data_IF_583184594204
#
_entry.id   IF_583184594204
#
_cell.length_a   1.000
_cell.length_b   1.000
_cell.length_c   1.000
_cell.angle_alpha   90.00
_cell.angle_beta   90.00
_cell.angle_gamma   90.00
#
_symmetry.space_group_name_H-M   'P 1'
#
loop_
_entity.id
_entity.type
_entity.pdbx_description
1 polymer ?
#
# COMPACT_ATOMS: atom_id res chain seq x y z
N UNK A 1 -16.05 -31.14 -72.53
CA UNK A 1 -14.56 -30.53 -72.87
C UNK A 1 -14.91 -29.35 -72.25
N UNK A 2 -14.16 -28.69 -71.13
CA UNK A 2 -12.77 -28.82 -70.85
C UNK A 2 -13.49 -28.92 -68.89
N UNK A 3 -12.81 -29.52 -68.25
CA UNK A 3 -12.49 -29.49 -66.61
C UNK A 3 -12.26 -28.18 -66.13
N UNK A 4 -12.84 -27.76 -64.39
CA UNK A 4 -12.29 -26.91 -63.75
C UNK A 4 -11.21 -27.73 -63.25
N UNK A 5 -9.99 -26.92 -63.06
CA UNK A 5 -8.51 -27.27 -62.39
C UNK A 5 -9.08 -26.54 -60.48
N UNK A 6 -9.29 -27.23 -59.53
CA UNK A 6 -9.00 -26.44 -58.31
C UNK A 6 -7.25 -27.01 -57.81
N UNK A 7 -6.64 -26.21 -57.10
CA UNK A 7 -5.86 -26.22 -57.16
C UNK A 7 -5.62 -27.01 -55.01
N UNK A 8 -4.95 -28.32 -55.04
CA UNK A 8 -5.04 -28.64 -53.81
C UNK A 8 -3.59 -28.48 -53.01
N UNK A 9 -3.60 -27.61 -51.93
CA UNK A 9 -2.70 -27.14 -51.10
C UNK A 9 -2.10 -28.65 -50.33
N UNK A 10 -0.97 -28.79 -50.57
CA UNK A 10 0.00 -30.03 -49.71
C UNK A 10 0.48 -29.49 -48.67
N UNK A 11 -0.60 -30.10 -47.83
CA UNK A 11 0.16 -29.70 -46.02
C UNK A 11 1.16 -31.00 -45.85
N UNK A 12 2.65 -30.28 -45.87
CA UNK A 12 3.66 -30.93 -45.29
C UNK A 12 3.28 -30.96 -43.84
N UNK A 13 2.89 -32.28 -43.07
CA UNK A 13 3.42 -32.17 -41.37
C UNK A 13 4.96 -32.00 -41.00
N UNK A 14 5.44 -31.08 -40.60
CA UNK A 14 7.18 -31.35 -40.16
C UNK A 14 6.74 -31.64 -38.33
N UNK A 15 6.77 -32.67 -37.99
CA UNK A 15 7.25 -33.46 -36.55
C UNK A 15 8.59 -32.61 -36.14
N UNK A 16 8.46 -31.22 -35.66
CA UNK A 16 9.42 -30.69 -35.07
C UNK A 16 8.96 -31.33 -33.63
N UNK A 17 10.31 -32.81 -33.27
CA UNK A 17 9.71 -32.91 -31.83
C UNK A 17 10.56 -31.88 -30.82
N UNK A 18 9.69 -30.85 -30.23
CA UNK A 18 10.47 -30.22 -29.23
C UNK A 18 10.99 -30.84 -27.71
N UNK A 19 12.26 -31.11 -27.93
CA UNK A 19 12.91 -31.63 -26.66
C UNK A 19 12.78 -30.05 -25.93
N UNK A 20 11.23 -29.92 -25.23
CA UNK A 20 11.82 -28.26 -24.18
C UNK A 20 12.76 -29.04 -23.22
N UNK A 21 14.17 -28.52 -23.22
CA UNK A 21 14.78 -28.07 -22.41
C UNK A 21 13.91 -26.95 -21.38
N UNK A 22 13.81 -27.02 -20.10
CA UNK A 22 13.18 -25.98 -19.27
C UNK A 22 14.77 -25.80 -18.96
N UNK A 23 15.46 -24.57 -19.24
CA UNK A 23 16.20 -23.65 -18.62
C UNK A 23 15.09 -23.12 -17.46
N UNK A 24 15.24 -23.75 -16.33
CA UNK A 24 15.34 -23.12 -15.15
C UNK A 24 15.76 -21.45 -15.23
N UNK A 25 15.29 -20.61 -15.14
CA UNK A 25 15.48 -19.00 -15.03
C UNK A 25 16.13 -18.90 -13.94
N UNK A 26 17.21 -19.13 -13.74
CA UNK A 26 18.07 -19.01 -12.66
C UNK A 26 18.09 -17.80 -12.50
N UNK A 27 17.37 -17.06 -11.86
CA UNK A 27 17.35 -15.54 -10.85
C UNK A 27 18.54 -15.67 -10.09
N UNK A 28 19.62 -14.42 -10.32
CA UNK A 28 20.67 -14.03 -9.54
C UNK A 28 19.93 -13.29 -8.60
N UNK A 29 20.01 -13.41 -6.87
CA UNK A 29 19.13 -12.34 -5.90
C UNK A 29 20.20 -11.18 -6.29
N UNK A 30 19.14 -10.24 -5.94
CA UNK A 30 19.78 -8.56 -6.69
C UNK A 30 20.32 -8.46 -5.14
N UNK A 31 20.01 -8.77 -4.74
CA UNK A 31 20.67 -8.71 -2.82
C UNK A 31 21.52 -9.51 -2.19
N UNK A 32 22.66 -8.38 -1.52
CA UNK A 32 23.73 -9.75 -0.80
C UNK A 32 23.15 -10.09 0.09
N UNK A 33 22.99 -11.53 0.35
CA UNK A 33 22.62 -12.55 1.40
C UNK A 33 22.64 -11.92 2.87
N UNK A 34 23.63 -11.10 3.31
CA UNK A 34 23.38 -10.45 4.61
C UNK A 34 23.01 -8.98 4.27
N UNK A 35 22.28 -8.73 5.12
CA UNK A 35 21.62 -7.27 4.97
C UNK A 35 22.19 -6.04 4.63
N UNK A 36 22.33 -4.93 4.05
CA UNK A 36 23.01 -3.89 3.94
C UNK A 36 22.52 -3.50 4.78
N UNK A 37 23.14 -1.59 5.53
CA UNK A 37 22.61 -0.58 6.15
C UNK A 37 21.56 0.05 5.97
N UNK A 38 20.63 -0.21 4.39
CA UNK A 38 19.42 0.05 4.48
C UNK A 38 18.63 -1.20 4.68
N UNK A 39 18.86 -2.30 4.93
CA UNK A 39 18.18 -3.56 4.89
C UNK A 39 18.32 -4.03 6.59
N UNK A 40 18.93 -3.54 7.29
CA UNK A 40 19.29 -4.23 8.59
C UNK A 40 17.79 -4.18 9.05
N UNK A 41 17.01 -5.18 10.17
CA UNK A 41 16.05 -4.98 11.18
C UNK A 41 16.44 -3.89 12.03
N UNK A 42 17.29 -3.68 12.77
CA UNK A 42 17.85 -2.45 13.55
C UNK A 42 17.38 -1.29 13.10
N UNK A 43 16.70 -0.53 11.63
CA UNK A 43 15.86 0.38 11.82
C UNK A 43 14.76 0.58 12.15
N UNK A 44 14.15 -0.68 12.18
CA UNK A 44 12.76 -0.31 12.74
C UNK A 44 12.66 -0.71 14.20
N UNK A 45 13.54 -1.77 14.72
CA UNK A 45 13.59 -2.23 16.32
C UNK A 45 14.98 -2.43 16.85
N UNK A 46 15.82 -1.65 17.65
CA UNK A 46 16.77 -1.67 18.39
C UNK A 46 17.35 -3.25 18.73
N UNK A 47 16.08 -3.78 19.00
CA UNK A 47 16.14 -5.37 20.10
C UNK A 47 15.42 -5.97 18.72
N UNK A 48 15.68 -7.19 18.26
CA UNK A 48 14.29 -7.95 17.51
C UNK A 48 15.04 -9.46 18.26
N UNK A 49 14.21 -10.63 17.77
CA UNK A 49 14.40 -11.60 17.84
C UNK A 49 14.84 -11.89 16.30
N UNK A 50 15.90 -13.08 16.82
CA UNK A 50 16.41 -13.54 15.53
C UNK A 50 16.99 -15.07 15.31
N UNK A 51 16.51 -15.68 16.80
CA UNK A 51 16.20 -17.23 16.89
C UNK A 51 14.70 -17.85 15.93
N UNK A 52 15.31 -18.31 14.75
CA UNK A 52 13.78 -18.97 13.94
C UNK A 52 12.63 -19.66 14.49
N UNK A 53 12.87 -20.38 15.63
CA UNK A 53 12.26 -20.85 16.53
C UNK A 53 11.01 -20.63 17.22
N UNK A 54 11.77 -19.37 17.44
CA UNK A 54 10.92 -18.36 18.44
C UNK A 54 10.25 -17.11 17.61
N UNK A 55 10.56 -17.23 16.34
CA UNK A 55 9.89 -16.44 15.56
C UNK A 55 7.82 -16.97 15.61
N UNK A 56 6.77 -16.76 15.53
CA UNK A 56 5.89 -17.30 15.21
C UNK A 56 5.51 -17.68 13.91
N UNK A 57 5.10 -18.59 13.30
CA UNK A 57 4.69 -18.99 12.11
C UNK A 57 3.99 -18.11 10.93
N UNK A 58 2.48 -17.61 12.28
CA UNK A 58 1.82 -16.42 11.43
C UNK A 58 1.23 -15.90 12.84
N UNK A 59 0.80 -14.16 12.10
CA UNK A 59 0.17 -13.45 13.27
C UNK A 59 -0.70 -12.72 12.36
N UNK A 60 -1.36 -11.93 12.87
CA UNK A 60 -2.56 -11.03 12.67
C UNK A 60 -2.49 -9.68 13.44
N UNK A 61 -2.30 -8.43 12.67
CA UNK A 61 -2.63 -6.83 13.19
C UNK A 61 -4.05 -6.91 13.99
N UNK A 62 -3.67 -6.76 15.29
CA UNK A 62 -5.36 -7.18 15.90
C UNK A 62 -6.32 -5.91 15.67
N UNK A 63 -5.43 -4.36 15.15
CA UNK A 63 -6.04 -3.60 14.47
C UNK A 63 -7.20 -3.76 13.41
N UNK A 64 -8.65 -3.43 13.58
CA UNK A 64 -9.58 -3.05 12.85
C UNK A 64 -9.17 -1.93 11.67
N UNK A 65 -8.68 -2.57 10.19
CA UNK A 65 -8.69 -1.72 9.41
C UNK A 65 -9.61 -1.64 7.95
N UNK A 66 -9.69 -0.69 7.25
CA UNK A 66 -10.97 0.07 6.79
C UNK A 66 -10.47 0.19 5.33
N UNK A 67 -10.98 -0.22 4.28
CA UNK A 67 -11.24 0.01 2.87
C UNK A 67 -11.78 0.95 2.23
N UNK A 68 -10.71 1.96 1.15
CA UNK A 68 -11.08 3.35 0.49
C UNK A 68 -10.33 3.55 -0.38
N UNK A 69 -10.91 4.81 -1.04
CA UNK A 69 -10.28 4.84 -1.96
C UNK A 69 -9.00 5.29 -1.67
N UNK A 70 -7.76 5.75 -2.91
CA UNK A 70 -6.57 6.32 -3.01
C UNK A 70 -6.53 7.16 -3.48
N UNK A 71 -7.90 8.26 -3.46
CA UNK A 71 -7.99 9.34 -4.16
C UNK A 71 -7.54 9.73 -5.62
N UNK A 72 -7.64 9.39 -6.64
CA UNK A 72 -6.89 9.50 -7.79
C UNK A 72 -6.79 11.33 -8.06
N UNK A 73 -5.40 11.76 -8.37
CA UNK A 73 -5.25 13.36 -8.40
C UNK A 73 -5.79 13.36 -9.86
N UNK A 74 -5.94 13.04 -10.76
CA UNK A 74 -6.69 12.98 -12.05
C UNK A 74 -7.83 13.42 -11.98
N UNK A 75 -8.57 12.45 -11.13
CA UNK A 75 -10.25 12.73 -10.78
C UNK A 75 -10.34 14.24 -9.31
N UNK A 76 -9.30 15.03 -9.43
CA UNK A 76 -9.37 15.87 -8.33
C UNK A 76 -8.88 15.71 -6.97
N UNK A 77 -8.37 14.22 -6.71
CA UNK A 77 -8.07 13.75 -5.17
C UNK A 77 -9.56 14.27 -4.63
N UNK A 78 -9.17 14.33 -3.17
CA UNK A 78 -10.19 14.55 -1.93
C UNK A 78 -11.27 15.86 -2.52
N UNK A 79 -11.49 16.77 -3.82
CA UNK A 79 -11.96 17.46 -4.24
C UNK A 79 -13.32 16.85 -5.26
N UNK A 80 -13.07 15.83 -5.49
CA UNK A 80 -14.01 14.85 -6.30
C UNK A 80 -14.99 14.65 -5.45
N UNK A 81 -16.20 15.02 -6.08
CA UNK A 81 -17.83 14.81 -5.88
C UNK A 81 -17.74 13.49 -6.25
N UNK A 82 -18.13 12.28 -5.41
CA UNK A 82 -17.82 10.76 -5.13
C UNK A 82 -19.14 10.72 -5.08
N UNK A 83 -20.28 11.08 -4.81
CA UNK A 83 -21.48 10.63 -4.93
C UNK A 83 -22.17 11.01 -6.53
N UNK A 84 -22.15 12.00 -6.91
CA UNK A 84 -21.95 12.42 -8.78
C UNK A 84 -21.61 12.43 -10.02
N UNK A 85 -19.85 12.10 -9.11
CA UNK A 85 -19.20 11.57 -10.04
C UNK A 85 -18.06 13.11 -10.64
N UNK A 86 -18.64 14.15 -10.00
CA UNK A 86 -18.07 15.27 -10.68
C UNK A 86 -16.68 15.59 -10.39
N UNK A 87 -15.81 15.40 -11.17
CA UNK A 87 -14.37 16.37 -10.94
C UNK A 87 -14.44 17.91 -10.73
N UNK A 88 -13.01 18.16 -10.19
CA UNK A 88 -13.43 19.76 -10.23
C UNK A 88 -13.53 21.03 -11.51
N UNK A 89 -13.49 20.37 -12.52
CA UNK A 89 -14.05 21.22 -13.83
C UNK A 89 -15.36 20.85 -13.69
N UNK A 90 -16.41 20.02 -13.45
CA UNK A 90 -17.75 19.32 -13.73
C UNK A 90 -18.55 20.70 -12.97
N UNK A 91 -18.14 21.46 -11.61
CA UNK A 91 -18.87 22.06 -11.01
C UNK A 91 -18.17 23.65 -10.70
N UNK A 92 -19.18 24.26 -10.09
CA UNK A 92 -18.74 25.31 -9.43
C UNK A 92 -18.37 25.40 -7.93
N UNK A 93 -17.94 26.00 -7.13
CA UNK A 93 -17.74 26.66 -5.51
C UNK A 93 -18.57 27.36 -5.43
N UNK A 94 -19.68 27.15 -4.41
CA UNK A 94 -20.76 27.85 -4.00
C UNK A 94 -20.36 29.30 -3.70
N UNK A 95 -20.76 30.32 -3.07
CA UNK A 95 -21.30 31.50 -2.63
C UNK A 95 -21.03 31.35 -1.12
N UNK A 96 -20.82 31.75 0.00
CA UNK A 96 -21.29 31.56 1.42
C UNK A 96 -22.89 32.06 1.62
N UNK A 97 -23.80 32.75 0.48
CA UNK A 97 -25.10 32.86 0.56
C UNK A 97 -25.51 31.78 -0.07
N UNK A 98 -25.15 30.89 -1.01
CA UNK A 98 -25.54 29.91 -1.73
C UNK A 98 -25.73 28.47 -0.74
N UNK A 99 -24.53 28.52 0.32
CA UNK A 99 -24.29 27.35 0.99
C UNK A 99 -25.34 27.32 1.94
N UNK A 100 -25.83 27.97 2.37
CA UNK A 100 -27.30 27.97 3.71
C UNK A 100 -28.51 28.22 2.78
N UNK A 101 -28.22 28.02 1.58
CA UNK A 101 -29.53 27.65 0.82
C UNK A 101 -30.18 26.44 0.35
N UNK A 102 -28.57 25.46 0.05
CA UNK A 102 -27.91 24.19 -0.04
C UNK A 102 -29.05 23.18 0.79
N UNK A 103 -29.95 22.36 0.36
CA UNK A 103 -30.45 21.10 1.15
C UNK A 103 -29.33 20.49 1.72
N UNK A 104 -30.01 19.29 2.72
CA UNK A 104 -29.14 18.44 3.32
C UNK A 104 -28.91 17.23 1.96
N UNK A 105 -29.31 17.21 1.47
CA UNK A 105 -28.79 16.44 -0.16
C UNK A 105 -27.75 17.07 -1.14
N UNK A 106 -27.82 18.58 -0.89
CA UNK A 106 -26.97 18.94 -2.13
C UNK A 106 -25.79 18.91 -1.06
N UNK A 107 -25.98 19.46 0.42
CA UNK A 107 -24.60 19.27 1.61
C UNK A 107 -23.98 17.93 1.57
N UNK A 108 -24.59 16.72 1.12
CA UNK A 108 -23.98 15.38 1.17
C UNK A 108 -23.30 15.33 -0.12
N UNK A 109 -24.12 15.84 -1.01
CA UNK A 109 -23.11 15.65 -2.40
C UNK A 109 -21.69 16.22 -2.66
N UNK A 110 -21.40 17.30 -1.45
CA UNK A 110 -19.91 17.78 -1.70
C UNK A 110 -19.14 16.99 -1.40
N UNK A 111 -17.98 17.51 -1.90
CA UNK A 111 -16.44 16.72 -2.32
C UNK A 111 -16.40 17.00 -0.74
N UNK A 112 -15.29 15.71 -0.35
CA UNK A 112 -14.62 15.50 1.22
C UNK A 112 -13.86 17.33 1.57
N UNK A 113 -13.56 17.98 0.43
CA UNK A 113 -12.44 19.52 0.48
C UNK A 113 -13.65 20.40 0.93
N UNK A 114 -14.61 20.49 0.35
CA UNK A 114 -15.80 21.46 -0.34
C UNK A 114 -16.31 21.34 1.38
N UNK A 115 -16.85 20.07 2.10
CA UNK A 115 -17.31 19.70 3.40
C UNK A 115 -16.18 20.55 4.63
N UNK A 116 -14.98 19.99 4.15
CA UNK A 116 -14.15 20.53 5.43
C UNK A 116 -13.75 21.79 5.48
N UNK A 117 -13.95 22.82 4.10
CA UNK A 117 -13.72 24.16 4.49
C UNK A 117 -15.30 24.81 4.95
N UNK A 118 -16.10 24.32 4.92
CA UNK A 118 -17.75 24.51 5.42
C UNK A 118 -17.49 24.56 6.92
N UNK A 119 -16.96 22.90 7.31
CA UNK A 119 -17.08 22.66 8.70
C UNK A 119 -16.35 23.89 9.74
N UNK A 120 -15.25 24.52 8.95
CA UNK A 120 -14.05 25.23 9.64
C UNK A 120 -14.46 26.35 9.51
N UNK A 121 -15.74 26.84 8.88
CA UNK A 121 -15.79 27.85 8.73
C UNK A 121 -15.92 28.97 7.24
N UNK A 122 -14.85 28.34 6.67
CA UNK A 122 -14.38 29.00 5.75
C UNK A 122 -14.82 29.04 4.33
N UNK A 123 -16.02 29.71 3.94
CA UNK A 123 -16.44 29.86 2.71
C UNK A 123 -16.60 30.42 1.85
N UNK A 124 -15.08 31.00 1.55
CA UNK A 124 -14.28 31.19 0.42
C UNK A 124 -13.17 29.81 -0.25
N UNK A 125 -13.49 28.74 0.53
CA UNK A 125 -12.71 27.50 0.38
C UNK A 125 -11.15 27.10 -0.03
N UNK A 126 -10.66 28.12 0.80
CA UNK A 126 -9.37 27.92 0.29
C UNK A 126 -8.35 26.82 0.69
N UNK A 127 -9.06 25.48 1.63
CA UNK A 127 -8.52 24.28 1.56
C UNK A 127 -9.28 23.42 -0.26
N UNK A 128 -10.30 23.28 -0.38
CA UNK A 128 -10.47 22.79 -1.75
C UNK A 128 -10.23 23.23 -2.74
N UNK A 129 -9.63 24.86 -3.01
CA UNK A 129 -8.93 24.90 -4.12
C UNK A 129 -7.27 25.01 -3.97
N UNK A 130 -7.18 24.55 -2.90
CA UNK A 130 -5.06 24.12 -2.71
C UNK A 130 -5.54 22.65 -3.06
N UNK A 131 -6.43 21.91 -2.84
CA UNK A 131 -6.79 20.52 -3.21
C UNK A 131 -7.11 20.69 -4.73
N UNK A 132 -7.39 21.03 -4.96
CA UNK A 132 -7.90 21.37 -6.62
C UNK A 132 -6.20 21.68 -7.24
N UNK A 133 -6.13 22.58 -7.02
CA UNK A 133 -4.16 22.91 -7.29
C UNK A 133 -3.36 22.09 -7.71
N UNK A 134 -3.69 21.05 -6.45
CA UNK A 134 -2.29 19.59 -6.10
C UNK A 134 -2.98 18.73 -6.81
N UNK A 135 -4.23 18.39 -7.94
CA UNK A 135 -4.54 17.49 -8.25
C UNK A 135 -5.08 17.74 -10.00
N UNK A 136 -3.80 18.13 -10.81
CA UNK A 136 -4.20 18.39 -12.33
C UNK A 136 -5.05 17.17 -12.78
N UNK A 137 -6.01 17.22 -13.51
CA UNK A 137 -6.67 16.16 -14.83
C UNK A 137 -5.66 15.40 -15.75
N UNK A 138 -4.39 16.04 -15.79
CA UNK A 138 -3.54 15.00 -16.44
C UNK A 138 -2.29 14.00 -15.90
N UNK A 139 -2.68 13.93 -14.59
CA UNK A 139 -1.73 13.34 -13.62
C UNK A 139 -1.93 11.86 -13.84
N UNK A 140 -0.93 11.43 -13.57
CA UNK A 140 -1.04 9.67 -14.23
C UNK A 140 -2.00 8.87 -13.21
N UNK A 141 -2.32 7.99 -13.73
CA UNK A 141 -3.60 7.19 -13.13
C UNK A 141 -3.36 6.76 -11.64
N UNK A 142 -2.24 5.95 -11.08
CA UNK A 142 -1.51 5.62 -9.94
C UNK A 142 -1.76 6.65 -9.23
N UNK A 143 -1.18 8.07 -9.44
CA UNK A 143 -1.04 8.97 -8.32
C UNK A 143 -2.00 9.10 -7.73
N UNK A 144 -1.93 9.74 -6.16
CA UNK A 144 -2.93 9.81 -5.36
C UNK A 144 -2.49 9.77 -4.01
N UNK A 145 -2.93 9.53 -3.31
CA UNK A 145 -2.52 9.51 -1.42
C UNK A 145 -2.92 8.41 -1.10
N UNK A 146 -2.64 7.20 -1.18
CA UNK A 146 -2.40 5.97 -0.84
C UNK A 146 -1.49 5.24 0.14
N UNK A 147 -0.09 6.55 0.11
CA UNK A 147 0.15 6.35 1.43
C UNK A 147 -0.08 6.74 2.19
N UNK A 148 -1.32 7.74 2.34
CA UNK A 148 -1.71 8.79 3.69
C UNK A 148 -3.07 7.61 4.07
N UNK A 149 -3.29 7.11 3.04
CA UNK A 149 -4.30 5.97 3.19
C UNK A 149 -3.79 5.19 3.98
N UNK A 150 -2.80 4.56 3.62
CA UNK A 150 -2.38 3.43 4.75
C UNK A 150 -1.56 3.91 6.04
N UNK A 151 -1.28 4.84 5.95
CA UNK A 151 -0.49 5.33 7.25
C UNK A 151 -2.13 5.93 8.15
N UNK A 152 -3.35 6.17 8.03
CA UNK A 152 -4.37 6.22 8.23
C UNK A 152 -4.77 5.24 9.16
N UNK A 153 -5.07 3.95 8.33
CA UNK A 153 -5.29 2.81 8.91
C UNK A 153 -4.12 2.25 9.97
N UNK A 154 -3.04 2.87 9.92
CA UNK A 154 -2.35 2.44 11.32
C UNK A 154 -2.23 2.82 12.30
N UNK A 155 -3.43 3.97 12.48
CA UNK A 155 -3.63 4.81 13.37
C UNK A 155 -4.75 5.32 14.01
N UNK A 156 -5.79 5.42 12.95
CA UNK A 156 -7.10 6.08 13.12
C UNK A 156 -8.33 4.39 13.30
N UNK A 157 -9.07 4.24 14.04
CA UNK A 157 -10.11 3.13 13.41
C UNK A 157 -10.89 3.49 12.16
N UNK A 158 -11.43 2.52 11.65
CA UNK A 158 -12.98 2.77 10.91
C UNK A 158 -13.40 3.93 11.04
N UNK A 159 -13.57 4.68 10.31
CA UNK A 159 -14.64 6.23 10.40
C UNK A 159 -15.88 5.83 10.55
N UNK A 160 -16.82 6.35 11.83
CA UNK A 160 -17.96 6.22 11.64
C UNK A 160 -18.82 7.38 10.75
N UNK A 161 -19.80 7.10 10.07
CA UNK A 161 -20.56 8.69 9.08
C UNK A 161 -21.11 8.75 10.56
N UNK A 162 -21.37 10.45 9.94
CA UNK A 162 -21.84 11.46 10.77
C UNK A 162 -21.89 12.88 10.30
N UNK A 163 -22.78 13.27 11.14
CA UNK A 163 -23.22 14.78 10.85
C UNK A 163 -22.63 15.88 11.64
N UNK A 164 -21.93 17.04 10.91
CA UNK A 164 -21.31 17.65 12.28
C UNK A 164 -21.36 19.13 11.49
N UNK A 165 -22.01 19.98 13.04
CA UNK A 165 -22.60 21.40 12.60
C UNK A 165 -21.39 22.00 12.67
N UNK A 166 -21.05 22.60 11.53
CA UNK A 166 -20.49 23.85 11.17
C UNK A 166 -20.21 24.85 11.72
N UNK A 167 -19.24 25.66 11.96
CA UNK A 167 -19.11 27.24 12.52
C UNK A 167 -20.00 28.05 11.56
N UNK A 168 -21.39 28.14 12.70
CA UNK A 168 -22.66 29.43 11.70
C UNK A 168 -23.12 28.16 11.51
N UNK A 169 -23.55 27.39 11.64
CA UNK A 169 -24.78 26.53 12.56
C UNK A 169 -24.94 25.27 11.10
N UNK A 170 -24.61 25.16 10.32
CA UNK A 170 -25.01 24.85 8.75
C UNK A 170 -24.56 22.75 9.57
N UNK A 171 -25.72 22.19 9.37
CA UNK A 171 -25.33 20.23 9.52
C UNK A 171 -25.29 20.24 8.31
N UNK A 172 -23.81 19.63 8.55
CA UNK A 172 -22.86 18.88 7.44
C UNK A 172 -23.09 17.20 7.66
N UNK A 173 -23.54 16.53 6.47
CA UNK A 173 -23.51 14.92 6.74
C UNK A 173 -21.99 14.88 6.21
N UNK A 174 -21.79 14.35 6.89
CA UNK A 174 -20.10 13.59 6.55
C UNK A 174 -20.04 11.61 6.64
N UNK A 175 -19.88 11.33 5.47
CA UNK A 175 -20.02 9.72 4.50
C UNK A 175 -18.83 9.19 5.58
N UNK A 176 -18.65 8.37 5.38
CA UNK A 176 -17.45 7.31 6.09
C UNK A 176 -16.11 7.38 4.90
N UNK A 177 -16.70 7.66 3.68
CA UNK A 177 -15.97 8.09 2.77
C UNK A 177 -15.28 9.28 2.74
N UNK A 178 -16.07 10.28 3.36
CA UNK A 178 -15.43 11.82 3.45
C UNK A 178 -14.42 11.82 4.34
N UNK A 179 -14.76 10.77 5.54
CA UNK A 179 -13.92 11.45 6.43
C UNK A 179 -12.39 10.29 6.40
N UNK A 180 -12.69 9.52 5.77
CA UNK A 180 -11.75 8.70 5.37
C UNK A 180 -10.72 9.23 4.22
N UNK A 181 -11.23 10.21 3.10
CA UNK A 181 -10.31 11.24 2.25
C UNK A 181 -9.92 12.07 3.13
N UNK A 182 -10.36 12.89 4.34
CA UNK A 182 -9.78 13.48 5.57
C UNK A 182 -8.80 13.42 5.81
N UNK A 183 -8.94 12.15 7.02
CA UNK A 183 -8.09 11.65 7.22
C UNK A 183 -6.53 10.66 6.42
N UNK A 184 -6.94 10.41 5.21
CA UNK A 184 -5.69 10.01 3.97
C UNK A 184 -4.95 11.48 3.69
N UNK A 185 -5.94 12.19 3.27
CA UNK A 185 -5.20 14.06 3.09
C UNK A 185 -4.27 14.30 3.95
N UNK A 186 -4.96 13.99 5.47
CA UNK A 186 -4.17 14.49 6.44
C UNK A 186 -2.73 13.98 6.53
N UNK A 187 -2.43 12.69 6.73
CA UNK A 187 -1.57 11.97 6.67
C UNK A 187 -0.51 11.69 5.56
N UNK A 188 -1.10 12.05 4.18
CA UNK A 188 0.09 12.51 3.31
C UNK A 188 0.37 13.67 2.99
N UNK A 189 -0.59 14.92 3.51
CA UNK A 189 0.06 15.97 2.71
C UNK A 189 0.11 16.74 3.61
N UNK A 190 0.04 16.70 5.55
CA UNK A 190 -0.12 18.38 6.39
C UNK A 190 0.74 17.07 7.44
N UNK A 191 0.93 16.34 7.66
CA UNK A 191 1.43 15.52 8.93
C UNK A 191 3.18 15.57 8.37
N UNK A 192 3.86 16.13 9.19
CA UNK A 192 5.24 16.31 9.54
C UNK A 192 5.66 15.18 10.75
N UNK A 193 6.87 14.65 10.14
CA UNK A 193 7.78 13.60 11.19
C UNK A 193 8.90 12.91 10.28
N UNK A 194 9.56 11.94 11.19
CA UNK A 194 10.02 11.10 10.90
C UNK A 194 9.61 9.96 9.98
N UNK A 195 9.71 9.57 9.09
CA UNK A 195 9.48 7.79 8.38
C UNK A 195 10.85 6.72 8.66
N UNK A 196 10.09 5.74 9.36
CA UNK A 196 11.03 4.81 9.67
C UNK A 196 11.32 4.06 7.91
N UNK A 197 12.04 3.43 7.49
CA UNK A 197 11.60 3.33 6.24
C UNK A 197 13.03 2.05 6.09
N UNK A 198 12.45 0.68 5.90
CA UNK A 198 13.33 -0.46 5.72
C UNK A 198 14.00 -0.49 3.82
N UNK A 199 15.07 -0.62 3.24
CA UNK A 199 14.83 -0.91 2.14
C UNK A 199 15.32 0.37 1.34
N UNK A 200 15.24 0.83 -0.03
CA UNK A 200 15.40 1.88 -1.12
C UNK A 200 14.57 2.06 -1.87
N UNK A 201 13.94 3.16 -2.00
CA UNK A 201 13.41 3.34 -3.43
C UNK A 201 13.65 3.22 -4.74
N UNK A 202 13.87 2.37 -5.59
CA UNK A 202 13.69 2.40 -6.87
C UNK A 202 13.99 3.48 -7.52
N UNK A 203 15.04 4.16 -8.40
CA UNK A 203 14.68 5.47 -8.85
C UNK A 203 15.29 5.56 -9.96
N UNK A 204 16.23 3.90 -10.60
CA UNK A 204 16.70 4.09 -11.91
C UNK A 204 16.13 3.36 -13.13
N UNK A 205 16.31 3.74 -13.99
CA UNK A 205 15.45 3.10 -14.98
C UNK A 205 15.66 1.73 -15.73
N UNK A 206 17.12 1.25 -14.65
CA UNK A 206 17.82 0.01 -14.89
C UNK A 206 17.14 -0.99 -13.76
N UNK A 207 16.98 -1.87 -13.13
CA UNK A 207 16.30 -2.95 -12.58
C UNK A 207 17.85 -3.65 -12.02
N UNK A 208 18.88 -3.71 -12.37
CA UNK A 208 20.20 -4.08 -12.22
C UNK A 208 20.91 -3.00 -11.51
N UNK A 209 20.87 -1.91 -11.12
CA UNK A 209 21.50 -0.78 -10.51
C UNK A 209 21.56 -1.03 -8.94
N UNK A 210 22.78 -1.06 -7.88
CA UNK A 210 22.40 -1.05 -6.49
C UNK A 210 21.45 -0.29 -5.60
N UNK A 211 21.52 0.48 -6.52
CA UNK A 211 19.86 1.93 -6.51
C UNK A 211 18.21 1.03 -6.27
N UNK A 212 18.16 -0.15 -6.60
CA UNK A 212 16.93 -0.91 -6.57
C UNK A 212 17.13 -2.01 -5.72
N UNK A 213 17.92 -2.28 -4.88
CA UNK A 213 18.21 -3.59 -3.95
C UNK A 213 16.85 -3.52 -3.20
N UNK A 214 15.99 -4.69 -3.37
CA UNK A 214 15.04 -4.92 -2.94
C UNK A 214 14.97 -5.35 -1.36
N UNK A 215 13.88 -5.37 -0.70
CA UNK A 215 14.20 -5.84 1.08
C UNK A 215 14.86 -7.00 1.06
N UNK A 216 15.62 -7.05 1.95
CA UNK A 216 16.30 -8.45 1.97
C UNK A 216 15.30 -9.36 2.83
N UNK A 217 15.19 -10.94 2.32
CA UNK A 217 13.42 -11.43 2.68
C UNK A 217 13.98 -11.75 4.17
N UNK A 218 15.34 -12.14 4.99
CA UNK A 218 15.59 -12.01 6.09
C UNK A 218 15.27 -11.19 6.84
N UNK A 219 15.12 -9.73 6.47
CA UNK A 219 14.91 -8.60 7.23
C UNK A 219 13.29 -8.43 7.08
N UNK A 220 12.69 -8.54 6.23
CA UNK A 220 11.36 -8.37 5.89
C UNK A 220 10.50 -9.73 6.96
N UNK A 221 11.16 -10.77 7.16
CA UNK A 221 10.95 -11.79 7.67
C UNK A 221 10.58 -11.52 9.04
N UNK A 222 11.67 -11.34 10.20
CA UNK A 222 11.88 -10.57 11.24
C UNK A 222 11.39 -9.21 11.50
N UNK A 223 11.55 -8.27 10.56
CA UNK A 223 10.62 -7.06 11.16
C UNK A 223 8.96 -7.27 10.90
N UNK A 224 7.95 -7.98 9.88
CA UNK A 224 7.27 -8.47 10.00
C UNK A 224 6.57 -9.01 11.44
N UNK A 225 7.36 -10.12 11.54
CA UNK A 225 7.17 -10.62 12.95
C UNK A 225 7.49 -9.84 13.85
N UNK A 226 8.02 -8.85 14.37
CA UNK A 226 8.27 -7.96 15.43
C UNK A 226 7.30 -7.42 15.79
N UNK A 227 6.88 -6.50 14.05
CA UNK A 227 6.19 -5.65 14.23
C UNK A 227 4.69 -5.93 14.83
N UNK A 228 4.15 -7.29 14.76
CA UNK A 228 2.90 -7.66 14.55
C UNK A 228 2.85 -7.92 16.36
N UNK A 229 3.98 -8.61 16.48
CA UNK A 229 4.20 -8.92 18.35
C UNK A 229 4.34 -7.69 19.32
N UNK A 230 4.62 -6.74 18.26
CA UNK A 230 4.63 -5.14 19.23
C UNK A 230 3.64 -4.27 19.35
N UNK A 231 2.73 -4.84 18.61
CA UNK A 231 1.06 -4.09 17.75
C UNK A 231 1.18 -3.11 17.06
N UNK A 232 2.47 -3.19 16.18
CA UNK A 232 2.74 -2.40 15.23
C UNK A 232 2.27 -2.65 13.89
N UNK A 233 1.33 -1.83 13.42
CA UNK A 233 1.01 -2.02 12.08
C UNK A 233 2.18 -1.53 11.00
N UNK A 234 2.67 -1.91 9.77
CA UNK A 234 3.46 -1.57 9.19
C UNK A 234 2.94 -1.74 7.50
N UNK A 235 3.24 -0.81 6.74
CA UNK A 235 2.66 -0.60 5.26
C UNK A 235 4.22 -0.91 4.83
N UNK A 236 3.87 -1.40 3.40
CA UNK A 236 4.74 -2.30 2.08
C UNK A 236 4.47 -1.29 0.85
N UNK A 237 5.47 -1.12 0.05
CA UNK A 237 4.98 -1.24 -1.23
C UNK A 237 5.79 -2.84 -1.78
N UNK A 238 4.44 -3.57 -2.79
CA UNK A 238 4.55 -4.58 -2.98
C UNK A 238 4.70 -4.67 -4.81
N UNK A 239 4.61 -3.49 -5.49
CA UNK A 239 4.44 -3.21 -6.50
C UNK A 239 6.70 -3.16 -6.98
N UNK A 240 7.14 -4.04 -7.87
CA UNK A 240 8.53 -3.77 -8.09
C UNK A 240 8.28 -2.89 -9.10
N UNK A 241 7.60 -1.90 -10.04
CA UNK A 241 7.65 -1.04 -10.66
C UNK A 241 7.79 0.23 -10.54
N UNK A 242 7.74 1.42 -11.57
CA UNK A 242 7.98 2.92 -11.55
C UNK A 242 6.61 3.32 -10.11
N UNK A 243 5.36 2.97 -10.33
CA UNK A 243 4.42 2.83 -9.57
C UNK A 243 4.68 2.64 -7.90
N UNK A 244 3.54 2.95 -7.30
CA UNK A 244 3.94 2.85 -6.03
C UNK A 244 2.65 3.05 -4.87
N UNK A 245 2.78 1.13 -4.57
CA UNK A 245 1.18 1.23 -4.36
C UNK A 245 1.54 1.01 -2.72
N UNK A 246 1.04 1.55 -1.84
CA UNK A 246 0.92 1.59 -0.52
C UNK A 246 -0.21 0.37 0.68
N UNK A 247 0.23 -0.23 0.99
CA UNK A 247 -0.92 -1.40 1.04
C UNK A 247 -0.10 -1.61 2.92
N UNK A 248 -1.10 -1.37 4.08
CA UNK A 248 -0.96 -2.10 5.21
C UNK A 248 -0.76 -3.20 4.85
N UNK A 249 -0.17 -4.17 6.31
CA UNK A 249 -0.07 -5.46 5.97
C UNK A 249 -0.95 -5.71 7.26
N UNK A 250 -1.72 -6.73 7.30
CA UNK A 250 -3.13 -7.35 8.48
C UNK A 250 -2.54 -8.47 8.50
N UNK A 251 -1.93 -9.14 7.88
CA UNK A 251 -1.32 -10.76 8.37
C UNK A 251 -0.59 -11.43 7.58
N UNK A 252 0.54 -12.46 8.75
CA UNK A 252 1.23 -13.52 7.27
C UNK A 252 1.12 -14.55 8.09
N UNK A 253 1.29 -15.50 7.44
CA UNK A 253 1.25 -17.01 7.49
C UNK A 253 2.10 -17.88 6.39
N UNK A 254 3.82 -18.46 7.25
CA UNK A 254 4.71 -18.86 6.82
C UNK A 254 4.58 -20.36 7.41
N UNK A 255 5.03 -21.18 5.88
CA UNK A 255 5.68 -22.58 6.21
C UNK A 255 6.86 -22.90 6.10
N UNK A 256 7.78 -23.91 6.22
CA UNK A 256 8.93 -24.13 5.93
C UNK A 256 8.80 -25.42 4.84
N UNK A 257 9.20 -25.37 4.00
CA UNK A 257 8.83 -26.20 2.90
C UNK A 257 9.85 -26.76 2.18
N UNK A 258 11.67 -26.52 2.78
CA UNK A 258 12.56 -27.10 2.32
C UNK A 258 13.68 -26.32 3.15
N UNK A 259 14.69 -27.25 2.58
CA UNK A 259 16.31 -26.89 3.67
C UNK A 259 17.19 -27.39 3.01
N UNK A 260 18.59 -26.55 2.50
CA UNK A 260 19.77 -26.98 1.47
C UNK A 260 20.76 -26.68 2.87
N UNK A 261 21.97 -26.82 2.18
CA UNK A 261 23.36 -26.37 2.68
C UNK A 261 23.37 -25.03 2.32
N UNK A 262 23.74 -23.88 2.73
CA UNK A 262 24.04 -22.70 2.17
C UNK A 262 24.52 -22.80 0.83
N UNK A 263 24.49 -21.77 0.05
CA UNK A 263 24.83 -21.61 -1.51
C UNK A 263 26.08 -20.60 -1.06
N UNK A 264 27.05 -20.36 -2.40
CA UNK A 264 27.89 -19.90 -2.30
C UNK A 264 28.38 -18.55 -1.90
N UNK A 265 27.37 -17.38 -2.08
CA UNK A 265 27.02 -16.34 -1.73
C UNK A 265 26.31 -16.12 -0.42
N UNK A 266 25.66 -17.25 0.39
CA UNK A 266 24.90 -17.09 1.50
C UNK A 266 25.63 -15.77 2.47
N UNK A 267 25.23 -15.59 3.17
CA UNK A 267 25.63 -14.61 4.89
C UNK A 267 26.48 -15.03 5.18
N UNK A 268 27.76 -14.86 6.00
CA UNK A 268 28.69 -15.18 6.17
C UNK A 268 28.75 -15.96 7.82
N UNK A 269 29.06 -17.00 7.83
CA UNK A 269 28.17 -17.75 8.88
C UNK A 269 27.27 -18.78 8.30
N UNK A 270 26.60 -19.19 7.63
CA UNK A 270 25.64 -19.05 7.05
C UNK A 270 26.39 -20.65 7.51
N UNK A 271 24.96 -21.79 8.31
CA UNK A 271 25.24 -23.71 7.94
C UNK A 271 24.39 -24.12 7.42
N UNK A 272 22.88 -23.54 7.04
CA UNK A 272 22.26 -23.75 7.10
C UNK A 272 20.93 -23.07 6.20
N UNK A 273 20.13 -23.36 5.17
CA UNK A 273 19.17 -22.72 4.65
C UNK A 273 17.49 -23.39 4.95
N UNK A 274 16.71 -22.30 4.91
CA UNK A 274 15.72 -22.92 4.93
C UNK A 274 14.38 -22.23 4.06
N UNK A 275 13.77 -22.86 3.43
CA UNK A 275 12.77 -22.47 2.47
C UNK A 275 11.52 -22.16 3.16
N UNK A 276 11.31 -20.96 2.48
CA UNK A 276 9.97 -19.85 3.60
C UNK A 276 9.14 -19.86 2.33
N UNK A 277 7.93 -20.27 2.39
CA UNK A 277 6.45 -20.00 1.28
C UNK A 277 5.77 -19.05 2.60
N UNK A 278 5.46 -17.74 2.13
CA UNK A 278 4.66 -16.87 3.41
C UNK A 278 3.66 -16.74 2.65
N UNK A 279 2.11 -16.46 3.03
CA UNK A 279 1.31 -15.68 2.56
C UNK A 279 1.06 -14.89 3.32
N UNK A 280 0.75 -13.24 2.69
CA UNK A 280 1.16 -12.17 3.61
C UNK A 280 -0.71 -11.63 3.13
N UNK A 281 -1.25 -10.92 4.20
CA UNK A 281 -2.65 -10.64 3.81
C UNK A 281 -2.40 -9.03 3.77
N UNK A 282 -2.33 -8.13 2.72
CA UNK A 282 -2.79 -6.59 2.33
C UNK A 282 -4.39 -6.32 2.84
N UNK A 283 -4.18 -4.80 3.10
CA UNK A 283 -5.19 -4.16 2.53
C UNK A 283 -5.16 -3.37 1.54
N UNK A 284 -6.61 -3.72 0.81
CA UNK A 284 -6.46 -3.08 -1.00
C UNK A 284 -8.14 -2.11 -1.03
N UNK A 285 -7.45 -0.83 -2.10
CA UNK A 285 -8.57 -0.56 -1.92
C UNK A 285 -9.60 -0.02 -2.71
N UNK A 286 -10.14 0.33 -2.46
CA UNK A 286 -11.83 -0.11 -2.74
C UNK A 286 -12.38 1.62 -3.12
N UNK A 287 -13.34 1.92 -4.43
CA UNK A 287 -14.12 3.09 -4.60
C UNK A 287 -14.70 3.74 -3.27
N UNK A 288 -15.06 5.07 -3.29
CA UNK A 288 -16.13 5.67 -2.27
C UNK A 288 -17.20 5.37 -2.35
N UNK A 289 -17.90 4.88 -1.71
CA UNK A 289 -19.11 4.43 -1.33
C UNK A 289 -20.20 4.60 -0.50
N UNK A 290 -21.21 5.10 -0.25
CA UNK A 290 -22.35 5.37 0.68
C UNK A 290 -22.36 3.58 1.56
N UNK A 291 -22.15 2.55 1.28
CA UNK A 291 -22.20 1.57 2.06
C UNK A 291 -20.48 1.39 2.00
N UNK A 292 -19.52 1.65 2.64
CA UNK A 292 -18.11 1.06 1.94
C UNK A 292 -18.09 0.11 2.86
N UNK A 293 -17.17 -1.07 1.93
CA UNK A 293 -16.96 -2.15 2.73
C UNK A 293 -15.93 -1.85 4.00
N UNK A 294 -16.04 -3.38 4.92
CA UNK A 294 -15.05 -3.40 6.21
C UNK A 294 -13.40 -3.19 5.59
N UNK A 295 -12.92 -4.43 5.92
CA UNK A 295 -11.80 -4.73 5.29
C UNK A 295 -11.77 -5.55 4.00
N UNK A 296 -11.40 -4.90 2.64
CA UNK A 296 -11.28 -5.45 1.59
C UNK A 296 -9.43 -6.17 1.77
N UNK A 297 -9.19 -7.47 1.70
CA UNK A 297 -8.42 -7.92 2.00
C UNK A 297 -7.64 -9.06 0.71
N UNK A 298 -6.27 -8.72 0.05
CA UNK A 298 -5.84 -9.74 -1.68
C UNK A 298 -4.66 -10.39 -0.45
N UNK A 299 -4.48 -11.34 -0.84
CA UNK A 299 -3.61 -12.34 -0.66
C UNK A 299 -2.27 -12.38 -1.74
N UNK A 300 -0.99 -12.03 -0.98
CA UNK A 300 0.24 -12.06 -1.71
C UNK A 300 1.25 -13.08 -1.26
N UNK A 301 1.49 -14.07 -2.03
CA UNK A 301 2.88 -14.61 -1.85
C UNK A 301 4.07 -14.43 -1.80
N UNK A 302 5.08 -14.71 -0.96
CA UNK A 302 6.22 -14.37 -1.44
C UNK A 302 7.09 -15.48 -0.48
N UNK A 303 8.06 -15.89 -1.46
CA UNK A 303 9.04 -17.26 -2.07
C UNK A 303 10.33 -16.67 -1.73
N UNK A 304 11.56 -17.51 -0.93
CA UNK A 304 12.46 -17.01 -0.51
C UNK A 304 13.07 -17.93 0.88
N UNK A 305 14.27 -18.00 0.83
CA UNK A 305 14.93 -18.71 1.73
C UNK A 305 16.11 -17.84 2.59
N UNK A 306 15.74 -18.08 4.23
CA UNK A 306 16.53 -17.50 5.04
C UNK A 306 17.67 -18.70 5.52
N UNK A 307 18.79 -17.56 6.07
CA UNK A 307 20.01 -18.15 5.56
C UNK A 307 20.28 -18.23 7.69
N UNK A 308 20.36 -19.23 8.18
CA UNK A 308 20.87 -19.43 9.52
C UNK A 308 22.24 -19.99 9.98
N UNK A 309 22.77 -19.15 11.05
CA UNK A 309 24.00 -19.36 11.66
C UNK A 309 24.05 -20.76 12.40
N UNK A 310 24.74 -21.14 13.21
CA UNK A 310 24.84 -22.62 13.95
C UNK A 310 23.94 -22.44 15.27
N UNK A 311 23.60 -21.18 15.49
CA UNK A 311 22.59 -21.13 16.80
C UNK A 311 21.08 -21.11 15.75
N UNK A 312 21.11 -21.19 15.08
CA UNK A 312 19.92 -21.27 14.38
C UNK A 312 18.91 -19.39 14.36
N UNK A 313 19.90 -18.81 14.46
CA UNK A 313 19.51 -17.33 14.13
C UNK A 313 19.59 -16.99 12.93
N UNK A 314 18.50 -16.34 12.61
CA UNK A 314 18.55 -15.90 10.69
C UNK A 314 19.43 -14.56 10.86
N UNK A 315 19.79 -14.62 9.94
CA UNK A 315 21.02 -13.29 9.28
C UNK A 315 21.75 -13.18 8.39
N UNK A 316 20.09 -13.60 7.54
CA UNK A 316 20.49 -13.40 6.06
C UNK A 316 19.37 -14.04 5.25
N UNK A 317 18.99 -13.85 3.62
CA UNK A 317 18.30 -14.31 3.23
C UNK A 317 18.70 -14.17 1.33
N UNK A 318 17.85 -14.84 0.65
CA UNK A 318 17.73 -14.67 -0.63
C UNK A 318 15.90 -14.51 -1.05
N UNK A 319 15.91 -13.97 -2.30
CA UNK A 319 14.28 -13.93 -2.67
C UNK A 319 14.69 -15.17 -3.20
N UNK A 320 13.56 -16.44 -3.50
CA UNK A 320 13.50 -17.30 -4.87
C UNK A 320 12.71 -16.99 -6.15
N UNK A 321 11.65 -16.44 -5.70
CA UNK A 321 10.80 -15.81 -6.96
C UNK A 321 10.10 -14.20 -6.80
N UNK A 322 9.65 -13.73 -7.34
CA UNK A 322 9.06 -12.83 -7.32
C UNK A 322 7.04 -12.66 -6.87
N UNK A 323 6.66 -11.96 -6.04
CA UNK A 323 7.56 -11.05 -5.60
C UNK A 323 8.06 -10.36 -5.25
N UNK A 324 9.09 -9.15 -4.80
CA UNK A 324 9.78 -8.91 -3.97
C UNK A 324 9.39 -7.78 -3.19
N UNK A 325 9.68 -6.86 -2.19
CA UNK A 325 8.95 -6.04 -1.23
C UNK A 325 9.99 -4.71 -1.40
N UNK A 326 9.86 -3.69 -2.03
CA UNK A 326 10.28 -2.92 -2.58
C UNK A 326 11.27 -1.84 -1.14
N UNK A 327 10.18 -1.67 -0.58
CA UNK A 327 10.10 -0.85 0.93
C UNK A 327 9.24 -1.39 1.63
N UNK A 328 9.57 -1.63 3.23
CA UNK A 328 8.70 -1.42 4.52
C UNK A 328 8.74 -0.02 5.07
N UNK A 329 7.63 0.84 5.49
CA UNK A 329 7.86 1.48 6.29
C UNK A 329 6.43 1.78 7.34
N UNK A 330 6.62 2.73 8.45
CA UNK A 330 5.76 3.28 9.49
C UNK A 330 6.50 4.05 10.06
N UNK A 331 5.09 5.27 10.57
CA UNK A 331 5.64 6.17 11.23
C UNK A 331 4.49 6.01 12.57
N UNK A 332 5.32 6.51 13.73
CA UNK A 332 4.88 6.74 14.97
C UNK A 332 3.59 7.71 15.27
N UNK A 333 2.66 7.11 15.94
CA UNK A 333 1.19 8.02 15.78
C UNK A 333 1.81 8.99 17.05
N UNK A 334 0.81 10.19 16.05
CA UNK A 334 0.57 11.53 17.00
C UNK A 334 -0.50 11.74 16.70
N UNK A 335 -0.82 12.74 17.87
CA UNK A 335 -2.27 13.45 17.80
C UNK A 335 -2.79 14.33 16.71
N UNK A 336 -4.08 14.33 16.14
CA UNK A 336 -4.66 14.84 14.99
C UNK A 336 -4.77 16.03 15.49
N UNK A 337 -4.38 17.21 14.48
CA UNK A 337 -4.75 18.41 15.27
C UNK A 337 -6.33 18.56 14.98
N UNK A 338 -7.12 19.41 16.04
CA UNK A 338 -8.19 19.89 15.97
C UNK A 338 -8.84 19.67 15.23
N UNK A 339 -8.79 20.13 13.98
CA UNK A 339 -9.75 20.26 12.75
C UNK A 339 -9.87 19.15 12.19
N UNK A 340 -9.09 17.79 12.15
CA UNK A 340 -9.07 16.66 12.07
C UNK A 340 -9.51 15.65 13.34
N UNK A 341 -9.20 15.95 14.20
CA UNK A 341 -9.83 15.04 15.56
C UNK A 341 -11.19 15.06 15.76
N UNK A 342 -11.95 16.36 15.31
CA UNK A 342 -13.13 16.17 15.32
C UNK A 342 -13.76 15.60 14.20
N UNK A 343 -13.29 14.95 13.15
CA UNK A 343 -13.49 14.06 12.18
C UNK A 343 -14.16 12.64 13.25
N UNK A 344 -13.38 12.02 13.84
CA UNK A 344 -13.28 11.16 14.46
C UNK A 344 -13.26 10.98 15.90
N UNK A 345 -14.02 12.17 16.73
CA UNK A 345 -13.99 12.81 17.90
C UNK A 345 -16.01 12.35 17.69
N UNK A 346 -16.17 11.45 18.93
CA UNK A 346 -17.71 11.23 19.56
C UNK A 346 -18.23 12.52 19.83
N UNK A 347 -17.40 13.95 20.44
CA UNK A 347 -17.84 14.79 20.59
C UNK A 347 -17.76 16.32 20.16
#
# INVERSE_FOLDING_TARGET
>A
MRQIFTPVILLIALSVTTHLWAEEMHWEPSTQAEWNSANHPRIFFSKYESLFHKIPSSQTFSKLLWSDDYWPRFMGGISYRWQTYQGPRDYRLYSSRDIRRLSPQELDELSPAEKFDILNGDFDFPFTRRVIRQNPSHAPGWQGICHGWAEANLHEMPPEEKTLTAKGGIDIPFRRSDIAALLSYYYAKERRGRVTFLGRRCRGKTINSTSCEDVNPASFHIVLAESFKRSRGIIADIDPGSDVWNHPIKSYEYQVIGEREPHANAARGSVKEIHIFNKVKILTETSPSTDPNGEVLDEMYFDYWLELDSDNRVIGGSWHERPQIDFLWYRSKKSLPRDYARLISDK
#
